data_IF_838235326462
#
_entry.id   IF_838235326462
#
_cell.length_a   1.000
_cell.length_b   1.000
_cell.length_c   1.000
_cell.angle_alpha   90.00
_cell.angle_beta   90.00
_cell.angle_gamma   90.00
#
_symmetry.space_group_name_H-M   'P 1'
#
loop_
_entity.id
_entity.type
_entity.pdbx_description
1 polymer ?
#
# COMPACT_ATOMS: atom_id res chain seq x y z
N UNK A 1 -12.56 7.53 -0.91
CA UNK A 1 -10.83 7.67 -0.09
C UNK A 1 -10.40 8.99 -0.82
N UNK A 2 -9.42 9.98 0.24
CA UNK A 2 -8.74 10.94 -0.33
C UNK A 2 -7.18 10.73 0.44
N UNK A 3 -6.39 10.85 -0.52
CA UNK A 3 -5.01 11.52 -0.48
C UNK A 3 -4.48 11.67 1.00
N UNK A 4 -5.41 12.48 1.73
CA UNK A 4 -5.29 12.99 3.19
C UNK A 4 -5.12 12.43 4.01
N UNK A 5 -5.53 10.75 3.40
CA UNK A 5 -5.78 10.05 4.46
C UNK A 5 -4.00 9.27 5.27
N UNK A 6 -3.22 9.69 4.24
CA UNK A 6 -1.71 9.69 4.23
C UNK A 6 -1.04 10.18 5.19
N UNK A 7 -1.65 11.54 5.12
CA UNK A 7 -1.33 12.49 6.60
C UNK A 7 -1.87 12.88 7.63
N UNK A 8 -2.50 11.76 8.44
CA UNK A 8 -3.30 11.89 9.17
C UNK A 8 -2.83 12.67 10.47
N UNK A 9 -1.38 12.40 10.66
CA UNK A 9 -1.16 13.17 11.59
C UNK A 9 -0.76 14.64 12.07
N UNK A 10 -0.88 15.05 11.00
CA UNK A 10 -0.61 16.76 10.61
C UNK A 10 -2.19 17.61 11.23
N UNK A 11 -3.26 16.80 11.48
CA UNK A 11 -3.93 17.20 11.57
C UNK A 11 -4.72 17.19 12.65
N UNK A 12 -5.86 18.08 13.45
CA UNK A 12 -6.49 18.36 14.52
C UNK A 12 -7.88 17.66 14.47
N UNK A 13 -8.76 17.87 15.40
CA UNK A 13 -10.34 17.50 15.63
C UNK A 13 -10.55 16.76 14.21
N UNK A 14 -9.81 15.03 14.53
CA UNK A 14 -10.49 14.16 13.62
C UNK A 14 -11.61 13.84 14.57
N UNK A 15 -12.66 13.40 13.39
CA UNK A 15 -13.55 12.51 13.48
C UNK A 15 -13.09 10.74 13.35
N UNK A 16 -12.59 10.30 14.02
CA UNK A 16 -12.35 8.88 14.34
C UNK A 16 -13.36 7.95 13.63
N UNK A 17 -14.39 8.09 13.96
CA UNK A 17 -15.75 7.52 13.67
C UNK A 17 -16.06 6.74 12.50
N UNK A 18 -15.75 8.59 12.12
CA UNK A 18 -15.81 8.62 10.06
C UNK A 18 -15.18 8.00 9.70
N UNK A 19 -13.54 8.25 9.93
CA UNK A 19 -12.18 8.11 9.61
C UNK A 19 -11.55 6.30 9.34
N UNK A 20 -12.46 5.90 10.44
CA UNK A 20 -12.18 4.33 10.62
C UNK A 20 -12.97 3.59 9.45
N UNK A 21 -13.97 4.16 8.82
CA UNK A 21 -14.72 3.50 7.24
C UNK A 21 -13.89 3.65 6.35
N UNK A 22 -13.02 4.56 6.61
CA UNK A 22 -12.11 4.99 5.38
C UNK A 22 -10.97 3.55 5.33
N UNK A 23 -10.63 3.25 5.79
CA UNK A 23 -9.54 2.27 6.16
C UNK A 23 -9.63 0.94 5.28
N UNK A 24 -8.43 0.60 4.67
CA UNK A 24 -8.13 -0.25 3.73
C UNK A 24 -8.42 -1.70 4.06
N UNK A 25 -8.23 -2.49 3.36
CA UNK A 25 -8.85 -4.22 4.17
C UNK A 25 -7.66 -4.57 4.13
N UNK A 26 -6.30 -3.96 4.71
CA UNK A 26 -5.90 -4.21 5.33
C UNK A 26 -4.86 -4.06 7.37
N UNK A 27 -6.17 -3.33 7.38
CA UNK A 27 -5.70 -2.23 8.08
C UNK A 27 -5.91 -0.79 8.31
N UNK A 28 -5.00 -0.24 7.43
CA UNK A 28 -4.22 0.73 6.83
C UNK A 28 -4.49 1.70 6.69
N UNK A 29 -4.17 3.25 6.88
CA UNK A 29 -4.74 4.46 6.20
C UNK A 29 -3.57 4.52 5.26
N UNK A 30 -4.70 4.06 4.10
CA UNK A 30 -3.75 4.69 2.60
C UNK A 30 -2.05 4.00 2.75
N UNK A 31 -2.02 2.39 3.00
CA UNK A 31 -0.81 1.98 3.19
C UNK A 31 0.16 2.56 4.00
N UNK A 32 -0.13 3.53 4.72
CA UNK A 32 1.01 4.62 5.20
C UNK A 32 1.21 4.27 6.81
N UNK A 33 2.35 3.42 7.01
CA UNK A 33 2.11 2.89 8.89
C UNK A 33 2.27 4.25 9.69
N UNK A 34 2.97 5.16 9.16
CA UNK A 34 3.12 6.45 10.09
C UNK A 34 1.35 6.78 10.42
N UNK A 35 0.63 7.18 9.47
CA UNK A 35 -0.86 7.26 9.71
C UNK A 35 -1.81 6.18 10.37
N UNK A 36 -1.40 5.09 9.96
CA UNK A 36 -2.14 3.84 10.85
C UNK A 36 -1.64 3.86 12.25
N UNK A 37 -0.46 3.86 12.63
CA UNK A 37 0.34 4.18 13.75
C UNK A 37 -0.58 5.48 14.70
N UNK A 38 -0.76 6.47 14.39
CA UNK A 38 -1.29 7.79 14.89
C UNK A 38 -3.23 7.15 15.38
N UNK A 39 -3.65 6.68 14.00
CA UNK A 39 -4.98 5.83 14.00
C UNK A 39 -5.24 5.19 15.11
N UNK A 40 -4.08 4.05 15.41
CA UNK A 40 -3.84 3.17 16.62
C UNK A 40 -3.65 3.79 17.86
N UNK A 41 -3.26 4.83 18.00
CA UNK A 41 -2.87 5.70 19.33
C UNK A 41 -4.29 5.93 19.79
N UNK A 42 -5.03 6.75 18.84
CA UNK A 42 -6.20 7.31 18.93
C UNK A 42 -7.60 6.70 19.38
N UNK A 43 -7.53 5.38 18.38
CA UNK A 43 -8.88 4.54 18.25
C UNK A 43 -8.39 3.30 19.10
N UNK A 44 -7.49 2.72 19.61
CA UNK A 44 -6.85 1.12 19.56
C UNK A 44 -7.57 0.41 18.77
N UNK A 45 -7.70 0.79 17.80
CA UNK A 45 -8.31 -0.03 16.30
C UNK A 45 -7.37 -1.34 16.20
N UNK A 46 -8.27 -2.37 16.30
CA UNK A 46 -7.01 -3.75 15.96
C UNK A 46 -6.69 -3.73 14.59
N UNK A 47 -7.26 -3.51 13.50
CA UNK A 47 -7.01 -3.63 12.30
C UNK A 47 -5.38 -2.91 11.90
N UNK A 48 -5.53 -1.80 12.39
CA UNK A 48 -4.22 -1.01 12.65
C UNK A 48 -3.26 -1.61 13.25
N UNK A 49 -3.77 -2.36 14.41
CA UNK A 49 -2.14 -3.28 15.06
C UNK A 49 -2.02 -4.10 14.48
N UNK A 50 -2.63 -4.84 13.82
CA UNK A 50 -2.68 -6.01 13.15
C UNK A 50 -1.88 -6.04 11.71
N UNK A 51 -2.26 -4.73 11.11
CA UNK A 51 -1.21 -4.11 10.09
C UNK A 51 0.22 -3.82 10.37
N UNK A 52 0.55 -3.06 11.57
CA UNK A 52 1.40 -2.82 12.28
C UNK A 52 2.29 -3.53 12.69
N UNK A 53 1.77 -4.40 13.28
CA UNK A 53 2.73 -5.84 13.72
C UNK A 53 3.17 -6.93 12.67
N UNK A 54 2.26 -7.05 11.41
CA UNK A 54 2.92 -7.55 10.44
C UNK A 54 3.66 -6.75 9.48
N UNK A 55 3.87 -5.10 9.83
CA UNK A 55 4.80 -4.28 8.84
C UNK A 55 6.47 -5.07 9.90
N UNK A 56 6.50 -4.78 11.16
CA UNK A 56 7.79 -4.84 12.22
C UNK A 56 8.38 -6.23 12.00
N UNK A 57 7.35 -6.91 11.75
CA UNK A 57 7.77 -8.70 11.56
C UNK A 57 8.24 -8.92 10.63
N UNK A 58 7.59 -8.10 9.46
CA UNK A 58 8.63 -8.42 7.64
C UNK A 58 9.41 -7.52 7.50
N UNK A 59 9.85 -6.28 8.68
CA UNK A 59 10.88 -5.52 8.13
C UNK A 59 11.89 -5.44 10.01
N UNK A 60 11.89 -6.82 10.38
CA UNK A 60 12.64 -7.17 11.69
C UNK A 60 12.53 -5.43 12.49
N UNK A 61 11.60 -4.81 12.57
CA UNK A 61 11.84 -3.62 13.47
C UNK A 61 11.37 -2.43 12.80
N UNK A 62 11.77 -2.10 11.76
CA UNK A 62 11.71 -1.27 10.74
C UNK A 62 10.35 -1.29 10.22
N UNK A 63 9.87 0.19 9.75
CA UNK A 63 8.83 0.16 8.38
C UNK A 63 9.58 0.99 7.30
N UNK A 64 8.86 0.45 5.94
CA UNK A 64 8.71 1.27 5.31
C UNK A 64 7.94 3.06 5.04
N UNK A 65 8.23 4.18 4.46
CA UNK A 65 6.92 5.09 4.84
C UNK A 65 5.67 4.54 4.02
N UNK A 66 5.27 3.39 2.67
CA UNK A 66 4.65 2.88 2.47
C UNK A 66 4.57 1.34 2.14
N UNK A 67 3.55 0.64 2.33
CA UNK A 67 3.51 -1.02 2.19
C UNK A 67 2.04 -1.00 2.29
N UNK A 68 1.55 -2.51 1.24
CA UNK A 68 2.24 -2.75 0.49
C UNK A 68 2.40 -1.26 -1.16
N UNK A 69 3.41 -2.26 -1.96
CA UNK A 69 3.32 -0.93 -3.14
C UNK A 69 4.00 -2.09 -4.52
N UNK A 70 3.28 -3.12 -4.20
CA UNK A 70 3.36 -4.61 -5.07
C UNK A 70 2.73 -4.77 -6.67
N UNK A 71 1.72 -3.28 -6.82
CA UNK A 71 1.06 -3.38 -8.40
C UNK A 71 1.89 -2.21 -8.97
N UNK A 72 2.19 -0.83 -7.66
CA UNK A 72 3.64 -0.45 -8.44
C UNK A 72 4.69 -0.78 -9.04
N UNK A 73 5.51 -1.87 -7.97
CA UNK A 73 6.80 -1.97 -8.08
C UNK A 73 6.70 -2.99 -9.58
N UNK A 74 5.66 -4.05 -9.79
CA UNK A 74 5.24 -4.69 -11.09
C UNK A 74 5.42 -3.48 -12.38
N UNK A 75 4.76 -2.84 -11.87
CA UNK A 75 4.57 -1.90 -13.30
C UNK A 75 5.64 -1.25 -13.45
N UNK A 76 6.58 -0.98 -12.84
CA UNK A 76 7.79 0.33 -12.32
C UNK A 76 8.78 -0.82 -13.13
N UNK A 77 8.98 -1.83 -12.55
CA UNK A 77 10.02 -2.82 -12.69
C UNK A 77 10.09 -3.11 -15.00
N UNK A 78 8.88 -3.16 -14.96
CA UNK A 78 8.87 -4.01 -16.71
C UNK A 78 9.04 -2.70 -17.37
N UNK A 79 8.49 -1.08 -16.97
CA UNK A 79 8.58 0.15 -17.59
C UNK A 79 10.29 0.05 -17.73
N UNK A 80 10.72 0.27 -16.63
CA UNK A 80 12.38 0.21 -16.84
C UNK A 80 12.94 -1.01 -17.85
N UNK A 81 12.57 -1.37 -17.57
CA UNK A 81 13.39 -2.64 -18.44
C UNK A 81 13.22 -2.52 -19.64
N UNK A 82 11.66 -2.12 -19.98
CA UNK A 82 11.60 -1.76 -21.54
C UNK A 82 11.98 -0.80 -22.59
N UNK A 83 12.18 0.64 -21.26
CA UNK A 83 12.40 1.65 -21.48
C UNK A 83 14.39 2.04 -21.95
N UNK A 84 14.95 1.01 -21.27
CA UNK A 84 16.39 0.83 -21.00
C UNK A 84 16.76 -0.41 -22.23
N UNK A 85 15.85 -1.22 -23.16
CA UNK A 85 15.74 -2.31 -24.68
C UNK A 85 16.21 -2.70 -23.99
N UNK A 86 16.06 -3.34 -22.62
CA UNK A 86 16.98 -4.70 -21.96
C UNK A 86 15.69 -5.66 -21.59
N UNK A 87 14.63 -5.41 -21.69
CA UNK A 87 13.55 -6.64 -21.58
C UNK A 87 13.62 -7.98 -22.19
N UNK A 88 14.00 -8.75 -23.70
CA UNK A 88 14.39 -9.21 -24.54
C UNK A 88 15.41 -10.42 -23.27
N UNK A 89 15.89 -10.49 -22.05
CA UNK A 89 16.52 -10.69 -21.56
C UNK A 89 15.60 -11.41 -20.17
N UNK A 90 14.67 -10.85 -19.75
CA UNK A 90 12.94 -10.93 -18.49
C UNK A 90 12.10 -11.37 -19.29
N UNK A 91 11.95 -11.82 -20.68
CA UNK A 91 10.66 -12.05 -21.20
C UNK A 91 9.76 -12.98 -19.92
N UNK A 92 10.27 -13.93 -19.40
CA UNK A 92 9.46 -14.59 -17.99
C UNK A 92 9.10 -13.68 -17.20
N UNK A 93 9.89 -12.82 -16.57
CA UNK A 93 9.96 -11.83 -15.51
C UNK A 93 8.94 -11.18 -15.61
N UNK A 94 8.98 -10.63 -17.11
CA UNK A 94 7.76 -9.45 -17.54
C UNK A 94 6.58 -9.78 -17.32
N UNK A 95 6.68 -11.24 -18.20
CA UNK A 95 4.58 -12.26 -18.48
C UNK A 95 4.62 -12.44 -16.94
N UNK A 96 5.32 -12.88 -15.84
CA UNK A 96 5.04 -12.88 -14.35
C UNK A 96 4.27 -11.47 -13.73
N UNK A 97 5.17 -10.55 -14.05
CA UNK A 97 5.14 -9.11 -13.52
C UNK A 97 3.69 -8.90 -14.03
N UNK A 98 3.53 -9.42 -15.50
CA UNK A 98 2.06 -8.58 -15.93
C UNK A 98 1.16 -9.29 -16.02
N UNK A 99 1.27 -10.98 -15.81
CA UNK A 99 -0.01 -11.58 -15.42
C UNK A 99 -0.38 -11.16 -13.74
N UNK A 100 0.82 -10.96 -13.31
CA UNK A 100 0.17 -10.32 -11.67
C UNK A 100 -0.97 -9.22 -11.47
N UNK A 101 0.13 -8.05 -12.27
CA UNK A 101 -0.74 -6.96 -12.35
C UNK A 101 -2.10 -7.31 -13.01
N UNK A 102 -2.36 -8.13 -13.83
CA UNK A 102 -3.33 -8.49 -15.15
C UNK A 102 -4.64 -8.87 -14.08
N UNK A 103 -4.09 -9.93 -12.63
CA UNK A 103 -5.14 -10.68 -11.96
C UNK A 103 -5.75 -9.66 -10.81
N UNK A 104 -4.92 -8.22 -10.91
CA UNK A 104 -5.89 -7.46 -9.95
C UNK A 104 -6.71 -6.16 -10.38
N UNK A 105 -6.33 -6.24 -12.05
CA UNK A 105 -6.80 -5.15 -12.50
C UNK A 105 -7.94 -5.10 -12.49
N UNK A 106 -8.98 -4.27 -12.14
CA UNK A 106 -10.30 -3.50 -12.32
C UNK A 106 -11.05 -2.77 -12.80
N UNK A 107 -11.88 -2.71 -13.62
CA UNK A 107 -12.55 -1.60 -14.22
C UNK A 107 -12.81 -0.05 -13.28
N UNK A 108 -12.57 -0.20 -12.30
CA UNK A 108 -12.37 0.93 -11.39
C UNK A 108 -10.92 1.96 -11.69
N UNK A 109 -9.88 1.23 -12.09
CA UNK A 109 -8.38 1.04 -11.83
C UNK A 109 -7.83 0.43 -10.72
N UNK A 110 -6.32 0.46 -11.08
CA UNK A 110 -5.61 -0.07 -10.11
C UNK A 110 -4.56 1.62 -8.87
N UNK A 111 -4.54 0.90 -8.32
CA UNK A 111 -3.15 1.98 -7.50
C UNK A 111 -2.09 1.62 -7.29
N UNK A 112 -1.46 1.54 -6.18
CA UNK A 112 -0.51 1.48 -5.68
C UNK A 112 -0.19 -0.42 -5.05
N UNK A 113 -1.19 -0.53 -4.94
CA UNK A 113 -1.12 -2.10 -4.25
C UNK A 113 -2.52 -2.55 -4.07
N UNK A 114 -2.52 -4.26 -4.36
CA UNK A 114 -3.60 -5.17 -4.62
C UNK A 114 -5.33 -4.84 -3.97
N UNK A 115 -5.21 -4.41 -3.06
CA UNK A 115 -5.77 -4.31 -1.52
C UNK A 115 -6.70 -2.95 -1.51
N UNK A 116 -7.48 -2.58 -2.16
CA UNK A 116 -8.51 -0.86 -2.22
C UNK A 116 -9.18 -1.33 -1.31
#
# INVERSE_FOLDING_TARGET
>A
PTTLLHSLKGMSDLDWKSLLKLQSQDGSFLFSPSSTAFALMQTKDQNCYNYLNQMVKKFNGGVPDVYPVDLFEHIWVVDRLERLGISRYFQQEVKDCMSYVHRYWTEKGICWARNH
#
